data_IF_616439896877
#
_entry.id   IF_616439896877
#
_cell.length_a   1.000
_cell.length_b   1.000
_cell.length_c   1.000
_cell.angle_alpha   90.00
_cell.angle_beta   90.00
_cell.angle_gamma   90.00
#
_symmetry.space_group_name_H-M   'P 1'
#
loop_
_entity.id
_entity.type
_entity.pdbx_description
1 polymer ?
#
# COMPACT_ATOMS: atom_id res chain seq x y z
N UNK A 1 15.62 40.27 1.41
CA UNK A 1 16.28 39.48 0.86
C UNK A 1 17.66 39.83 1.25
N UNK A 2 18.54 38.82 1.92
CA UNK A 2 20.15 39.60 2.10
C UNK A 2 20.59 39.31 0.81
N UNK A 3 22.28 40.33 0.74
CA UNK A 3 22.90 40.14 -0.81
C UNK A 3 23.74 38.91 -0.49
N UNK A 4 23.79 38.35 -1.79
CA UNK A 4 24.58 37.06 -2.07
C UNK A 4 26.14 37.17 -1.70
N UNK A 5 26.87 36.01 -1.20
CA UNK A 5 28.38 36.53 -1.04
C UNK A 5 28.90 34.66 -1.92
N UNK A 6 29.89 34.64 -2.35
CA UNK A 6 30.05 33.46 -2.78
C UNK A 6 30.98 32.95 -1.78
N UNK A 7 30.57 31.21 -1.68
CA UNK A 7 31.48 30.55 -0.38
C UNK A 7 30.44 30.50 0.54
N UNK A 8 29.06 31.77 0.70
CA UNK A 8 28.54 31.53 1.65
C UNK A 8 27.36 31.37 1.63
N UNK A 9 26.46 30.60 2.59
CA UNK A 9 25.19 30.16 2.40
C UNK A 9 24.67 31.03 3.60
N UNK A 10 23.51 31.27 3.70
CA UNK A 10 22.63 32.23 4.72
C UNK A 10 21.01 31.54 4.29
N UNK A 11 20.97 31.34 6.29
CA UNK A 11 19.67 30.89 6.73
C UNK A 11 19.08 32.49 7.11
N UNK A 12 17.63 32.89 6.76
CA UNK A 12 16.92 33.97 7.11
C UNK A 12 15.60 33.57 6.77
N UNK A 13 14.40 34.43 7.75
CA UNK A 13 13.68 34.46 7.68
C UNK A 13 12.85 35.55 6.50
N UNK A 14 10.97 35.53 5.76
CA UNK A 14 10.83 36.61 5.65
C UNK A 14 9.71 37.03 6.03
N UNK A 15 8.94 38.14 5.85
CA UNK A 15 7.43 38.70 6.48
C UNK A 15 6.55 37.47 6.29
N UNK A 16 6.48 36.47 5.25
CA UNK A 16 5.71 35.48 4.75
C UNK A 16 5.59 34.76 5.98
N UNK A 17 7.17 34.28 6.79
CA UNK A 17 7.40 33.70 8.28
C UNK A 17 7.62 32.41 7.80
N UNK A 18 8.46 32.46 6.43
CA UNK A 18 9.03 31.13 5.79
C UNK A 18 10.57 31.52 6.38
N UNK A 19 11.54 29.86 6.21
CA UNK A 19 12.92 29.95 6.58
C UNK A 19 13.25 29.60 4.94
N UNK A 20 14.65 30.56 4.43
CA UNK A 20 15.03 30.92 3.03
C UNK A 20 16.74 30.20 3.72
N UNK A 21 16.91 29.34 2.23
CA UNK A 21 18.50 29.30 2.30
C UNK A 21 18.91 30.29 0.70
N UNK A 22 19.84 30.85 0.82
CA UNK A 22 20.55 31.42 -0.35
C UNK A 22 21.56 31.89 -0.19
N UNK A 23 22.60 31.17 -1.58
CA UNK A 23 23.86 31.12 -1.08
C UNK A 23 24.50 31.15 -2.59
N UNK A 24 25.99 31.59 -3.43
CA UNK A 24 26.30 32.09 -4.53
C UNK A 24 25.81 31.19 -5.27
N UNK A 25 26.05 30.04 -5.02
CA UNK A 25 25.28 28.61 -6.21
C UNK A 25 24.60 28.85 -6.09
N UNK A 26 23.51 28.71 -5.51
CA UNK A 26 21.95 28.20 -5.30
C UNK A 26 21.14 29.54 -5.38
N UNK A 27 20.01 29.93 -6.12
CA UNK A 27 18.92 30.59 -6.15
C UNK A 27 18.66 30.23 -4.84
N UNK A 28 18.32 31.16 -3.83
CA UNK A 28 16.79 31.74 -2.72
C UNK A 28 15.90 30.44 -2.94
N UNK A 29 16.23 29.42 -2.34
CA UNK A 29 15.06 28.39 -2.07
C UNK A 29 14.48 28.11 -0.79
N UNK A 30 12.93 28.15 -0.92
CA UNK A 30 11.71 28.33 0.20
C UNK A 30 12.23 26.72 1.40
N UNK A 31 12.76 26.95 2.41
CA UNK A 31 12.98 25.43 3.09
C UNK A 31 11.67 25.07 3.48
N UNK A 32 10.64 25.96 3.62
CA UNK A 32 8.94 25.18 4.47
C UNK A 32 8.34 24.95 3.72
N UNK A 33 9.06 25.29 2.45
CA UNK A 33 8.05 24.88 1.18
C UNK A 33 8.20 23.02 1.12
N UNK A 34 7.47 22.58 1.32
CA UNK A 34 7.26 21.25 1.62
C UNK A 34 8.13 20.74 -0.01
N UNK A 35 9.13 19.51 0.43
CA UNK A 35 9.88 19.24 -0.42
C UNK A 35 8.87 18.75 -1.63
N UNK A 36 9.70 17.95 -2.57
CA UNK A 36 8.68 17.85 -4.38
C UNK A 36 7.62 16.24 -3.72
N UNK A 37 6.91 16.16 -2.43
CA UNK A 37 6.06 15.79 -1.66
C UNK A 37 4.63 15.83 -2.76
N UNK A 38 3.85 14.47 -2.91
CA UNK A 38 2.72 14.79 -3.89
C UNK A 38 1.82 15.90 -3.14
N UNK A 39 1.53 16.52 -4.27
CA UNK A 39 0.61 17.23 -4.26
C UNK A 39 -0.96 17.16 -3.40
N UNK A 40 -1.70 17.53 -2.49
CA UNK A 40 -2.73 16.89 -2.08
C UNK A 40 -4.13 17.36 -3.25
N UNK A 41 -3.81 18.72 -3.31
CA UNK A 41 -4.57 19.42 -4.39
C UNK A 41 -4.52 19.28 -6.15
N UNK A 42 -3.72 18.92 -6.23
CA UNK A 42 -3.09 18.96 -7.52
C UNK A 42 -2.66 17.96 -8.26
N UNK A 43 -2.64 17.14 -9.46
CA UNK A 43 -2.57 15.69 -9.97
C UNK A 43 -0.72 15.71 -10.15
N UNK A 44 -0.67 14.34 -9.49
CA UNK A 44 0.73 14.13 -9.50
C UNK A 44 1.33 13.22 -10.76
N UNK A 45 2.21 13.88 -11.39
CA UNK A 45 2.76 13.10 -12.57
C UNK A 45 4.33 12.43 -12.12
N UNK A 46 4.46 11.28 -12.05
CA UNK A 46 5.37 10.54 -11.56
C UNK A 46 6.12 9.94 -12.98
N UNK A 47 7.79 10.20 -13.17
CA UNK A 47 8.40 9.70 -14.23
C UNK A 47 9.16 8.58 -14.34
N UNK A 48 9.20 7.94 -13.20
CA UNK A 48 9.50 6.66 -12.45
C UNK A 48 8.52 5.76 -11.94
N UNK A 49 9.19 4.73 -12.14
CA UNK A 49 8.00 3.46 -11.62
C UNK A 49 7.72 3.73 -10.33
N UNK A 50 6.65 3.56 -9.85
CA UNK A 50 5.83 3.63 -8.30
C UNK A 50 5.74 1.70 -8.16
N UNK A 51 5.78 1.50 -7.07
CA UNK A 51 5.49 0.64 -6.55
C UNK A 51 4.88 0.13 -5.07
N UNK A 52 4.45 -0.35 -4.37
CA UNK A 52 4.26 -0.56 -2.84
C UNK A 52 4.87 -2.01 -2.07
N UNK A 53 5.43 -1.40 -1.40
CA UNK A 53 5.91 -2.77 -0.60
C UNK A 53 5.43 -3.42 0.10
N UNK A 54 5.25 -4.80 0.04
CA UNK A 54 4.48 -5.95 0.47
C UNK A 54 4.55 -6.01 1.57
N UNK A 55 3.79 -6.72 2.43
CA UNK A 55 3.44 -7.13 3.63
C UNK A 55 3.62 -8.80 3.53
N UNK A 56 4.30 -9.46 3.91
CA UNK A 56 4.41 -10.56 4.08
C UNK A 56 3.51 -10.98 5.11
N UNK A 57 2.32 -12.02 5.59
CA UNK A 57 1.57 -11.90 6.93
C UNK A 57 1.94 -13.24 7.47
N UNK A 58 2.14 -13.84 8.16
CA UNK A 58 1.69 -15.03 9.18
C UNK A 58 0.93 -15.61 8.94
N UNK A 59 1.19 -17.00 8.43
CA UNK A 59 0.47 -18.25 8.13
C UNK A 59 0.12 -18.84 9.65
N UNK A 60 -1.56 -18.72 10.43
CA UNK A 60 -1.79 -19.19 11.50
C UNK A 60 -3.29 -19.99 10.95
N UNK A 61 -3.85 -20.40 12.01
CA UNK A 61 -5.39 -20.68 11.68
C UNK A 61 -6.29 -19.75 11.58
N UNK A 62 -5.80 -18.36 12.14
CA UNK A 62 -6.91 -16.70 12.12
C UNK A 62 -5.02 -16.43 11.56
N UNK A 63 -5.73 -15.20 10.40
CA UNK A 63 -4.44 -14.67 9.67
C UNK A 63 -5.14 -12.66 9.82
N UNK A 64 -4.42 -11.99 10.16
CA UNK A 64 -4.07 -11.03 10.38
C UNK A 64 -3.67 -10.39 9.47
N UNK A 65 -4.74 -9.01 8.49
CA UNK A 65 -4.15 -8.09 8.07
C UNK A 65 -4.03 -6.92 8.40
N UNK A 66 -3.10 -5.84 8.52
CA UNK A 66 -3.30 -4.16 8.81
C UNK A 66 -2.74 -4.07 7.39
N UNK A 67 -4.24 -3.49 6.86
CA UNK A 67 -3.73 -2.46 5.42
C UNK A 67 -3.12 -1.29 5.32
N UNK A 68 -3.01 -1.05 6.80
CA UNK A 68 -2.23 0.70 6.59
C UNK A 68 -0.68 -0.17 6.63
N UNK A 69 -0.27 -0.92 6.68
CA UNK A 69 1.17 -1.44 6.67
C UNK A 69 1.75 -1.54 5.05
N UNK A 70 0.80 -1.91 4.70
CA UNK A 70 0.94 -1.74 3.25
C UNK A 70 -0.35 -2.17 2.08
N UNK A 71 -0.52 -2.13 0.99
CA UNK A 71 -1.86 -2.18 0.00
C UNK A 71 -1.64 -3.71 -0.33
N UNK A 72 -0.53 -4.27 -0.81
CA UNK A 72 -0.43 -5.37 -1.05
C UNK A 72 0.50 -6.50 -0.07
N UNK A 73 -0.24 -7.41 0.40
CA UNK A 73 -0.05 -8.52 1.11
C UNK A 73 0.69 -9.88 0.59
N UNK A 74 1.18 -11.06 0.88
CA UNK A 74 1.62 -11.85 0.60
C UNK A 74 1.44 -13.01 1.67
N UNK A 75 1.20 -13.77 1.56
CA UNK A 75 1.17 -14.94 2.05
C UNK A 75 0.78 -16.67 1.78
N UNK A 76 2.15 -17.05 2.78
CA UNK A 76 2.37 -18.19 2.47
C UNK A 76 1.32 -19.19 3.04
N UNK A 77 0.61 -20.27 2.96
CA UNK A 77 -0.51 -20.29 3.66
C UNK A 77 -0.13 -22.01 3.76
N UNK A 78 0.26 -21.86 5.00
CA UNK A 78 0.74 -23.05 5.75
C UNK A 78 -0.29 -24.32 6.73
N UNK A 79 -1.40 -23.11 6.85
CA UNK A 79 -2.29 -23.66 7.93
C UNK A 79 -3.77 -23.52 7.26
N UNK A 80 -4.67 -24.69 7.34
CA UNK A 80 -6.11 -24.24 7.10
C UNK A 80 -6.58 -22.94 7.96
N UNK A 81 -6.74 -22.08 7.18
CA UNK A 81 -6.79 -20.61 7.65
C UNK A 81 -8.27 -19.67 7.44
N UNK A 82 -8.65 -18.75 8.24
CA UNK A 82 -9.14 -17.67 8.00
C UNK A 82 -8.90 -16.66 8.54
N UNK A 83 -8.76 -15.78 6.98
CA UNK A 83 -8.67 -14.31 6.87
C UNK A 83 -9.73 -13.44 7.56
N UNK A 84 -9.06 -13.11 9.01
CA UNK A 84 -9.95 -12.03 9.71
C UNK A 84 -10.39 -10.64 9.57
N UNK A 85 -11.17 -9.91 9.61
CA UNK A 85 -11.61 -8.47 9.32
C UNK A 85 -10.41 -7.67 9.04
N UNK A 86 -9.78 -7.31 7.37
CA UNK A 86 -8.55 -6.80 7.37
C UNK A 86 -8.95 -4.97 8.72
N UNK A 87 -7.90 -4.61 9.13
CA UNK A 87 -7.95 -3.29 10.03
C UNK A 87 -7.54 -2.17 9.13
N UNK A 88 -7.59 -0.98 9.05
CA UNK A 88 -6.62 0.24 8.66
C UNK A 88 -7.41 0.68 6.92
N UNK A 89 -7.95 -0.07 6.58
CA UNK A 89 -7.77 0.10 5.13
C UNK A 89 -9.05 1.04 4.88
N UNK A 90 -8.66 2.01 3.74
CA UNK A 90 -9.19 3.58 3.70
C UNK A 90 -10.21 3.20 2.54
N UNK A 91 -11.60 4.41 2.51
CA UNK A 91 -12.24 3.95 1.64
C UNK A 91 -11.94 4.32 0.09
N UNK A 92 -12.18 3.54 -0.59
CA UNK A 92 -11.90 4.07 -2.15
C UNK A 92 -10.04 3.13 -2.38
N UNK A 93 -9.46 2.51 -1.39
CA UNK A 93 -8.06 2.20 -0.96
C UNK A 93 -8.28 0.70 -1.83
N UNK A 94 -7.68 0.24 -2.67
CA UNK A 94 -7.34 -0.79 -3.62
C UNK A 94 -6.57 -1.70 -2.65
N UNK A 95 -6.65 -2.90 -2.62
CA UNK A 95 -5.23 -3.62 -1.95
C UNK A 95 -5.53 -5.19 -3.03
N UNK A 96 -4.74 -5.89 -2.64
CA UNK A 96 -4.45 -6.80 -3.05
C UNK A 96 -3.63 -8.05 -2.13
N UNK A 97 -4.30 -9.12 -2.35
CA UNK A 97 -3.60 -10.09 -1.74
C UNK A 97 -2.56 -11.72 -2.56
N UNK A 98 -2.30 -11.90 -2.28
CA UNK A 98 -0.85 -12.82 -3.30
C UNK A 98 -0.97 -14.64 -2.22
N UNK A 99 -1.63 -15.17 -2.24
CA UNK A 99 -1.79 -16.58 -1.65
C UNK A 99 -1.03 -17.64 -2.39
N UNK A 100 0.38 -18.12 -1.65
CA UNK A 100 0.65 -19.41 -2.12
C UNK A 100 0.78 -20.23 -1.37
N UNK A 101 -0.21 -21.50 -2.22
CA UNK A 101 -0.43 -22.88 -1.90
C UNK A 101 0.63 -23.71 -1.24
N UNK A 102 0.15 -24.04 0.10
CA UNK A 102 1.12 -25.61 0.72
C UNK A 102 1.24 -26.33 -0.65
N UNK A 103 2.32 -27.23 -0.46
CA UNK A 103 2.13 -28.62 -1.00
C UNK A 103 1.76 -29.61 -0.75
N UNK A 104 1.28 -29.08 0.61
CA UNK A 104 0.09 -29.82 1.22
C UNK A 104 -1.02 -28.99 1.29
N UNK A 105 -2.14 -29.11 0.34
CA UNK A 105 -3.21 -28.07 0.17
C UNK A 105 -3.74 -27.73 1.33
N UNK A 106 -4.02 -26.29 1.63
CA UNK A 106 -4.57 -25.61 2.81
C UNK A 106 -6.32 -25.12 2.55
N UNK A 107 -6.93 -24.96 2.85
CA UNK A 107 -7.83 -23.88 2.92
C UNK A 107 -8.27 -22.66 3.10
N UNK A 108 -8.60 -21.69 2.65
CA UNK A 108 -8.48 -20.68 3.64
C UNK A 108 -10.01 -20.15 3.39
N UNK A 109 -10.42 -19.12 4.37
CA UNK A 109 -12.12 -18.56 4.58
C UNK A 109 -11.49 -17.21 4.77
N UNK A 110 -12.95 -16.85 4.47
CA UNK A 110 -12.65 -15.04 4.91
C UNK A 110 -13.91 -14.94 5.88
N UNK A 111 -13.44 -13.48 6.11
CA UNK A 111 -14.64 -13.07 7.75
C UNK A 111 -15.56 -12.72 7.06
N UNK A 112 -16.08 -11.70 7.82
CA UNK A 112 -17.72 -11.04 7.46
C UNK A 112 -17.44 -9.77 7.15
N UNK A 113 -16.17 -9.40 6.95
CA UNK A 113 -15.72 -8.12 6.53
C UNK A 113 -15.73 -8.05 5.52
N UNK A 114 -14.72 -9.33 4.36
CA UNK A 114 -14.68 -9.53 3.07
C UNK A 114 -16.40 -9.91 2.84
N UNK A 115 -16.85 -8.75 1.44
CA UNK A 115 -17.84 -9.26 -0.01
C UNK A 115 -17.82 -9.65 -0.75
N UNK A 116 -17.92 -10.57 -1.38
CA UNK A 116 -17.90 -11.17 -2.60
C UNK A 116 -19.13 -11.54 -3.41
N UNK A 117 -18.99 -11.17 -5.04
CA UNK A 117 -20.08 -11.63 -5.94
C UNK A 117 -21.01 -12.48 -5.61
N UNK A 118 -22.16 -12.51 -6.01
CA UNK A 118 -23.09 -13.80 -5.28
C UNK A 118 -23.04 -14.29 -3.42
N UNK A 119 -22.41 -13.40 -2.76
CA UNK A 119 -22.24 -13.83 -1.52
C UNK A 119 -21.39 -15.22 -1.49
N UNK A 120 -20.52 -15.56 -2.45
CA UNK A 120 -20.17 -16.59 -2.73
C UNK A 120 -17.97 -16.45 -2.66
N UNK A 121 -17.55 -16.87 -1.58
CA UNK A 121 -15.76 -16.19 -1.46
C UNK A 121 -15.69 -17.43 -2.56
N UNK A 122 -14.16 -17.39 -3.02
CA UNK A 122 -13.31 -18.05 -3.93
C UNK A 122 -12.85 -19.41 -3.42
N UNK A 123 -12.96 -20.19 -3.60
CA UNK A 123 -12.07 -21.14 -3.38
C UNK A 123 -10.86 -21.41 -3.18
N UNK A 124 -9.58 -21.26 -2.22
CA UNK A 124 -8.05 -21.77 -3.09
C UNK A 124 -8.13 -22.52 -4.30
N UNK A 125 -7.14 -22.69 -4.60
CA UNK A 125 -6.24 -23.68 -5.83
C UNK A 125 -6.06 -24.61 -4.59
N UNK A 126 -6.10 -25.92 -5.30
CA UNK A 126 -5.86 -26.80 -4.29
C UNK A 126 -4.17 -27.86 -4.77
N UNK A 127 -3.73 -26.93 -5.76
CA UNK A 127 -2.58 -27.27 -6.33
C UNK A 127 -0.96 -26.79 -5.36
N UNK A 128 -0.13 -27.68 -5.04
CA UNK A 128 0.78 -27.05 -4.35
C UNK A 128 1.62 -26.20 -4.89
N UNK A 129 2.05 -25.45 -4.35
CA UNK A 129 2.85 -24.20 -4.75
C UNK A 129 2.15 -23.01 -5.87
N UNK A 130 1.05 -23.27 -6.30
CA UNK A 130 0.12 -22.69 -6.76
C UNK A 130 -0.01 -21.27 -6.43
N UNK A 131 -0.24 -20.24 -7.43
CA UNK A 131 -0.81 -18.82 -6.70
C UNK A 131 -1.74 -18.38 -7.00
N UNK A 132 -2.62 -17.96 -6.01
CA UNK A 132 -3.83 -17.43 -5.96
C UNK A 132 -3.59 -15.57 -5.73
N UNK A 133 -4.68 -14.72 -6.63
CA UNK A 133 -4.18 -13.27 -6.26
C UNK A 133 -5.97 -12.69 -6.00
N UNK A 134 -6.15 -11.93 -4.64
CA UNK A 134 -7.24 -11.65 -4.70
C UNK A 134 -7.23 -9.81 -4.69
N UNK A 135 -8.24 -9.51 -5.37
CA UNK A 135 -8.31 -7.80 -5.54
C UNK A 135 -9.48 -7.43 -4.68
N UNK A 136 -9.20 -6.17 -3.79
CA UNK A 136 -10.28 -5.59 -2.91
C UNK A 136 -10.43 -4.02 -3.15
N UNK A 137 -11.18 -3.79 -3.23
CA UNK A 137 -11.75 -2.19 -2.95
C UNK A 137 -12.82 -2.07 -1.86
N UNK A 138 -12.28 -0.78 -0.81
CA UNK A 138 -12.51 -0.66 0.37
C UNK A 138 -13.59 0.72 0.26
N UNK A 139 -14.47 0.08 1.30
CA UNK A 139 -15.24 1.55 1.44
C UNK A 139 -15.12 2.02 2.55
N UNK A 140 -14.18 1.59 3.60
CA UNK A 140 -13.63 1.75 4.84
C UNK A 140 -14.53 1.09 5.90
N UNK A 141 -15.59 0.50 5.76
CA UNK A 141 -15.85 -0.42 6.60
C UNK A 141 -16.05 -2.14 6.08
N UNK A 142 -15.83 -2.38 4.86
CA UNK A 142 -15.46 -3.65 3.99
C UNK A 142 -14.84 -3.58 3.10
N UNK A 143 -14.59 -4.71 2.62
CA UNK A 143 -13.47 -4.95 1.32
C UNK A 143 -13.94 -5.94 0.63
N UNK A 144 -14.82 -5.35 -0.84
CA UNK A 144 -15.16 -5.98 -1.82
C UNK A 144 -14.51 -6.63 -3.07
N UNK A 145 -14.56 -7.99 -2.83
CA UNK A 145 -13.32 -8.91 -3.51
C UNK A 145 -13.65 -8.99 -5.18
N UNK A 146 -12.71 -8.85 -6.21
CA UNK A 146 -12.78 -9.72 -7.03
C UNK A 146 -11.67 -10.29 -7.19
N UNK A 147 -12.00 -11.81 -8.21
CA UNK A 147 -11.67 -12.88 -8.05
C UNK A 147 -11.39 -13.91 -9.66
N UNK A 148 -12.29 -13.37 -10.46
CA UNK A 148 -12.59 -13.80 -11.85
C UNK A 148 -11.18 -14.18 -12.66
N UNK A 149 -10.50 -15.21 -13.07
CA UNK A 149 -9.58 -15.87 -13.58
C UNK A 149 -8.01 -15.33 -13.11
N UNK A 150 -7.75 -15.20 -11.18
CA UNK A 150 -6.67 -14.30 -10.97
C UNK A 150 -6.63 -16.06 -9.81
N UNK A 151 -6.40 -17.20 -10.59
CA UNK A 151 -6.19 -18.08 -9.63
C UNK A 151 -4.94 -19.48 -10.62
N UNK A 152 -4.25 -20.13 -9.83
CA UNK A 152 -3.84 -21.20 -10.50
C UNK A 152 -2.36 -20.83 -10.99
N UNK A 153 -1.59 -19.21 -10.87
CA UNK A 153 -0.18 -19.47 -11.06
C UNK A 153 0.82 -20.20 -10.70
N UNK A 154 1.49 -20.86 -11.37
CA UNK A 154 2.65 -21.94 -11.42
C UNK A 154 3.44 -22.03 -12.10
#
# INVERSE_FOLDING_TARGET
TPSQTAGVGKLYTKSDGKLYFLSGDVTEKDLTAGGSGASTSAQNAFTAQQFFDDQALTSATTVSWNANTAQVATLALGHNATVANATNHQSGGVYIMRVTQNTSPKTLAWSTGYKWPGNTAPVMTATGGAVDIFTFVSDGTYMYGSFSGSQNFT
#
